data_IF_165952085932
#
_entry.id   IF_165952085932
#
_cell.length_a   1.000
_cell.length_b   1.000
_cell.length_c   1.000
_cell.angle_alpha   90.00
_cell.angle_beta   90.00
_cell.angle_gamma   90.00
#
_symmetry.space_group_name_H-M   'P 1'
#
loop_
_entity.id
_entity.type
_entity.pdbx_description
1 polymer ?
#
# COMPACT_ATOMS: atom_id res chain seq x y z
N UNK A 1 -16.50 4.42 11.80
CA UNK A 1 -15.13 5.12 11.97
C UNK A 1 -14.55 6.11 10.59
N UNK A 2 -15.15 7.31 10.99
CA UNK A 2 -14.83 8.35 10.15
C UNK A 2 -13.25 8.69 10.59
N UNK A 3 -12.49 9.05 9.38
CA UNK A 3 -10.76 9.24 9.74
C UNK A 3 -10.49 10.43 10.63
N UNK A 4 -11.38 11.29 10.70
CA UNK A 4 -11.16 12.20 11.98
C UNK A 4 -11.22 11.91 13.25
N UNK A 5 -12.09 11.21 13.81
CA UNK A 5 -12.46 10.00 14.75
C UNK A 5 -10.86 9.55 15.56
N UNK A 6 -10.59 8.91 14.47
CA UNK A 6 -9.41 8.22 14.51
C UNK A 6 -7.95 9.63 14.68
N UNK A 7 -7.98 10.33 14.36
CA UNK A 7 -6.87 11.48 13.87
C UNK A 7 -7.06 12.09 15.49
N UNK A 8 -8.14 12.17 15.71
CA UNK A 8 -8.52 12.77 17.29
C UNK A 8 -7.98 11.86 18.30
N UNK A 9 -8.67 10.79 17.91
CA UNK A 9 -8.06 9.57 18.90
C UNK A 9 -6.54 9.79 19.36
N UNK A 10 -5.48 9.64 18.14
CA UNK A 10 -3.96 9.29 18.08
C UNK A 10 -3.74 10.66 18.73
N UNK A 11 -4.43 11.61 18.08
CA UNK A 11 -4.05 13.39 18.89
C UNK A 11 -3.84 13.26 20.22
N UNK A 12 -5.07 13.04 21.16
CA UNK A 12 -5.08 12.66 22.45
C UNK A 12 -4.62 11.90 23.34
N UNK A 13 -4.83 10.76 22.41
CA UNK A 13 -3.29 9.67 23.46
C UNK A 13 -2.05 9.86 22.99
N UNK A 14 -1.51 10.75 22.55
CA UNK A 14 -0.16 11.79 22.40
C UNK A 14 0.03 12.95 23.35
N UNK A 15 -1.19 13.58 23.61
CA UNK A 15 -1.34 14.37 24.51
C UNK A 15 -1.13 15.78 23.89
N UNK A 16 -1.36 15.73 22.36
CA UNK A 16 -1.35 16.85 21.66
C UNK A 16 -2.69 17.57 21.78
N UNK A 17 -2.64 19.16 21.32
CA UNK A 17 -3.98 20.04 21.11
C UNK A 17 -3.93 20.32 20.18
N UNK A 18 -5.22 20.86 19.30
CA UNK A 18 -5.21 20.71 17.83
C UNK A 18 -4.39 21.97 17.57
N UNK A 19 -4.01 22.74 18.38
CA UNK A 19 -2.59 23.80 18.22
C UNK A 19 -1.21 22.83 18.07
N UNK A 20 -1.28 22.64 18.77
CA UNK A 20 0.38 21.36 18.48
C UNK A 20 0.25 20.98 17.25
N UNK A 21 -0.72 20.48 16.54
CA UNK A 21 -1.39 19.51 15.12
C UNK A 21 -0.79 21.05 14.15
N UNK A 22 -1.49 22.16 14.82
CA UNK A 22 -1.51 23.29 13.62
C UNK A 22 0.30 23.72 13.29
N UNK A 23 1.14 23.82 14.71
CA UNK A 23 2.80 24.01 14.45
C UNK A 23 3.35 22.98 13.59
N UNK A 24 3.12 21.67 14.34
CA UNK A 24 3.61 20.67 13.49
C UNK A 24 3.15 20.07 11.96
N UNK A 25 2.15 20.59 11.48
CA UNK A 25 1.54 19.57 10.10
C UNK A 25 1.59 21.07 9.56
N UNK A 26 1.41 22.64 10.01
CA UNK A 26 0.96 23.78 9.23
C UNK A 26 -0.58 23.51 8.58
N UNK A 27 -1.15 22.81 9.48
CA UNK A 27 -2.79 23.15 9.42
C UNK A 27 -3.44 23.88 10.55
N UNK A 28 -4.44 25.02 9.86
CA UNK A 28 -4.96 26.19 10.79
C UNK A 28 -5.64 24.95 11.67
N UNK A 29 -5.99 25.59 13.09
CA UNK A 29 -6.50 24.48 14.17
C UNK A 29 -7.60 24.60 13.64
N UNK A 30 -8.29 25.67 13.11
CA UNK A 30 -10.00 25.26 12.92
C UNK A 30 -10.07 24.38 11.35
N UNK A 31 -9.11 24.18 10.48
CA UNK A 31 -8.92 23.47 10.04
C UNK A 31 -9.58 22.07 10.44
N UNK A 32 -7.69 21.61 11.40
CA UNK A 32 -8.12 20.60 12.27
C UNK A 32 -9.54 20.13 12.81
N UNK A 33 -9.95 20.91 13.40
CA UNK A 33 -11.19 20.90 14.40
C UNK A 33 -12.35 20.65 13.28
N UNK A 34 -12.81 21.01 12.17
CA UNK A 34 -13.59 20.96 10.93
C UNK A 34 -13.21 19.01 10.78
N UNK A 35 -11.72 18.54 10.24
CA UNK A 35 -11.72 17.23 9.81
C UNK A 35 -12.07 16.48 11.13
N UNK A 36 -11.67 16.51 12.74
CA UNK A 36 -11.64 15.89 13.99
C UNK A 36 -13.17 15.62 14.41
N UNK A 37 -14.03 16.97 13.58
CA UNK A 37 -15.54 16.50 14.06
C UNK A 37 -16.33 16.39 12.52
N UNK A 38 -15.62 15.40 11.24
CA UNK A 38 -16.35 14.84 10.41
C UNK A 38 -17.02 16.50 9.45
N UNK A 39 -17.02 17.43 9.61
CA UNK A 39 -17.48 18.28 9.15
C UNK A 39 -16.73 18.71 7.54
N UNK A 40 -15.35 17.78 7.46
CA UNK A 40 -14.40 18.29 6.38
C UNK A 40 -14.22 16.93 5.91
N UNK A 41 -13.52 16.73 4.30
CA UNK A 41 -13.12 15.26 4.45
C UNK A 41 -11.59 15.81 3.60
N UNK A 42 -10.48 15.45 4.36
CA UNK A 42 -9.31 15.63 4.12
C UNK A 42 -8.95 15.29 2.94
N UNK A 43 -7.94 15.91 1.88
CA UNK A 43 -7.10 15.54 0.77
C UNK A 43 -6.16 14.10 1.33
N UNK A 44 -5.67 13.39 0.73
CA UNK A 44 -4.35 12.33 0.67
C UNK A 44 -3.32 13.55 1.66
N UNK A 45 -2.95 14.19 0.79
CA UNK A 45 -1.71 15.30 1.30
C UNK A 45 -1.76 15.52 2.69
N UNK A 46 -3.19 16.27 2.46
CA UNK A 46 -3.45 16.87 4.01
C UNK A 46 -3.20 15.46 4.95
N UNK A 47 -3.90 13.97 4.92
CA UNK A 47 -3.71 13.09 5.91
C UNK A 47 -2.15 12.59 5.90
N UNK A 48 -1.43 12.48 5.20
CA UNK A 48 0.19 13.01 5.17
C UNK A 48 0.79 13.67 6.00
N UNK A 49 0.04 14.91 6.32
CA UNK A 49 0.63 16.25 6.98
C UNK A 49 0.49 15.38 8.43
N UNK A 50 -0.89 15.23 8.61
CA UNK A 50 -1.33 14.05 9.99
C UNK A 50 -0.64 13.56 10.24
N UNK A 51 -0.75 11.99 9.44
CA UNK A 51 0.49 11.22 9.73
C UNK A 51 1.88 11.27 10.28
N UNK A 52 2.50 12.56 9.48
CA UNK A 52 3.84 12.83 10.20
C UNK A 52 3.86 13.79 11.22
N UNK A 53 2.77 14.83 11.47
CA UNK A 53 2.56 15.58 12.65
C UNK A 53 2.20 14.69 14.21
N UNK A 54 2.11 13.60 13.76
CA UNK A 54 1.19 12.46 14.60
C UNK A 54 2.25 11.28 15.10
N UNK A 55 3.22 11.90 14.13
CA UNK A 55 4.52 10.01 14.16
C UNK A 55 4.11 9.25 14.02
N UNK A 56 2.84 8.75 13.22
CA UNK A 56 2.51 7.38 13.08
C UNK A 56 2.44 7.66 11.44
N UNK A 57 2.90 5.84 11.15
CA UNK A 57 2.48 5.67 9.75
C UNK A 57 1.13 5.87 8.74
N UNK A 58 0.87 6.07 8.10
CA UNK A 58 -0.41 6.65 7.80
C UNK A 58 -1.48 5.66 7.60
N UNK A 59 -0.62 4.47 7.56
CA UNK A 59 -2.01 3.37 7.31
C UNK A 59 -2.99 3.44 8.92
N UNK A 60 -2.61 3.80 9.98
CA UNK A 60 -2.99 3.68 11.51
C UNK A 60 -4.03 4.69 11.44
N UNK A 61 -4.00 5.95 10.45
CA UNK A 61 -5.66 6.61 10.61
C UNK A 61 -6.57 6.00 10.01
N UNK A 62 -6.66 4.57 9.30
CA UNK A 62 -7.28 3.77 9.07
C UNK A 62 -7.10 2.50 9.32
N UNK A 63 -7.04 2.51 10.88
CA UNK A 63 -6.43 1.00 11.68
C UNK A 63 -6.61 1.04 13.00
N UNK A 64 -7.37 0.39 13.58
CA UNK A 64 -7.86 0.58 15.13
C UNK A 64 -7.12 -0.45 15.65
N UNK A 65 -6.46 -1.65 15.57
CA UNK A 65 -5.83 -2.79 16.00
C UNK A 65 -4.37 -2.11 16.73
N UNK A 66 -4.14 -2.85 17.35
CA UNK A 66 -2.67 -2.88 18.03
C UNK A 66 -1.31 -3.48 17.37
N UNK A 67 -1.64 -4.40 16.66
CA UNK A 67 -0.55 -4.91 15.64
C UNK A 67 -0.91 -4.80 14.28
N UNK A 68 0.30 -4.44 13.65
CA UNK A 68 -0.11 -3.84 12.03
C UNK A 68 -1.10 -5.06 11.29
N UNK A 69 -2.38 -4.40 10.34
CA UNK A 69 -2.91 -5.17 9.70
C UNK A 69 -2.46 -6.39 9.18
N UNK A 70 -2.49 -7.83 9.40
CA UNK A 70 -2.44 -8.91 8.47
C UNK A 70 -2.72 -8.41 7.27
N UNK A 71 -1.58 -8.54 6.43
CA UNK A 71 -1.17 -8.28 5.06
C UNK A 71 -2.63 -8.78 4.13
N UNK A 72 -3.50 -8.48 3.64
CA UNK A 72 -4.45 -9.15 3.22
C UNK A 72 -3.76 -10.28 2.32
N UNK A 73 -4.41 -11.33 2.33
CA UNK A 73 -3.80 -12.47 1.70
C UNK A 73 -4.71 -12.13 0.22
N UNK A 74 -3.61 -11.82 -0.51
CA UNK A 74 -4.67 -11.72 -1.91
C UNK A 74 -4.47 -12.84 -2.54
N UNK A 75 -6.21 -13.12 -2.46
CA UNK A 75 -6.53 -14.19 -2.96
C UNK A 75 -5.97 -14.41 -4.75
N UNK A 76 -4.88 -15.03 -4.84
CA UNK A 76 -4.48 -15.64 -5.71
C UNK A 76 -5.09 -15.31 -7.03
N UNK A 77 -5.55 -14.81 -7.84
CA UNK A 77 -6.92 -14.43 -8.73
C UNK A 77 -7.16 -15.62 -9.29
N UNK A 78 -8.32 -16.16 -9.26
CA UNK A 78 -8.66 -17.44 -9.86
C UNK A 78 -8.21 -17.84 -11.87
N UNK A 79 -7.26 -16.88 -11.93
CA UNK A 79 -6.78 -17.08 -13.38
C UNK A 79 -5.18 -17.80 -12.87
N UNK A 80 -4.59 -17.79 -11.93
CA UNK A 80 -3.51 -18.37 -11.22
C UNK A 80 -3.33 -19.88 -10.98
N UNK A 81 -4.51 -20.40 -10.58
CA UNK A 81 -4.73 -21.65 -10.21
C UNK A 81 -4.60 -22.38 -11.70
N UNK A 82 -5.02 -21.92 -12.10
CA UNK A 82 -4.80 -22.38 -14.05
C UNK A 82 -3.17 -22.07 -14.58
N UNK A 83 -2.80 -20.71 -14.09
CA UNK A 83 -0.82 -20.07 -14.32
C UNK A 83 -0.04 -21.46 -14.54
N UNK A 84 0.46 -21.85 -15.70
CA UNK A 84 1.69 -22.91 -15.34
C UNK A 84 2.68 -22.11 -14.06
N UNK A 85 2.83 -23.36 -13.04
CA UNK A 85 3.77 -22.26 -11.97
C UNK A 85 2.69 -21.89 -10.42
N UNK A 86 1.41 -21.52 -11.01
CA UNK A 86 0.70 -21.40 -9.48
C UNK A 86 0.13 -22.77 -8.57
N UNK A 87 0.74 -24.06 -8.96
CA UNK A 87 0.88 -24.72 -7.42
C UNK A 87 1.70 -26.01 -8.43
N UNK A 88 2.03 -26.94 -7.45
CA UNK A 88 2.67 -28.11 -8.34
C UNK A 88 4.45 -28.16 -8.20
N UNK A 89 4.65 -28.62 -9.09
CA UNK A 89 6.09 -29.18 -9.25
C UNK A 89 7.04 -27.98 -10.25
N UNK A 90 5.64 -27.09 -10.79
CA UNK A 90 6.17 -26.19 -12.24
C UNK A 90 6.45 -25.00 -11.01
N UNK A 91 6.10 -24.69 -9.82
CA UNK A 91 6.07 -23.93 -8.78
C UNK A 91 7.87 -23.61 -8.83
N UNK A 92 8.35 -24.50 -8.74
CA UNK A 92 9.64 -24.39 -8.64
C UNK A 92 10.67 -23.37 -9.98
N UNK A 93 10.17 -24.18 -10.97
CA UNK A 93 10.86 -23.51 -12.20
C UNK A 93 10.52 -22.25 -12.31
N UNK A 94 8.98 -21.80 -11.98
CA UNK A 94 8.57 -20.68 -12.48
C UNK A 94 9.21 -19.70 -10.98
N UNK A 95 9.52 -19.99 -10.27
CA UNK A 95 10.35 -19.01 -9.01
C UNK A 95 12.13 -19.10 -9.32
N UNK A 96 12.24 -19.87 -10.22
CA UNK A 96 13.68 -19.84 -11.01
C UNK A 96 13.62 -18.73 -11.96
N UNK A 97 12.57 -18.67 -12.73
CA UNK A 97 12.72 -17.63 -14.04
C UNK A 97 11.95 -16.23 -13.32
N UNK A 98 11.19 -16.54 -12.38
CA UNK A 98 11.01 -15.03 -12.05
C UNK A 98 12.44 -14.31 -11.36
N UNK A 99 13.30 -15.01 -10.48
CA UNK A 99 14.07 -14.79 -10.16
C UNK A 99 15.53 -13.97 -11.17
N UNK A 100 15.89 -14.92 -12.20
CA UNK A 100 16.09 -15.10 -13.00
C UNK A 100 16.06 -13.71 -14.14
N UNK A 101 14.78 -13.11 -14.76
CA UNK A 101 14.55 -11.96 -15.02
C UNK A 101 13.93 -11.26 -14.01
N UNK A 102 14.42 -10.96 -12.75
CA UNK A 102 14.34 -9.81 -12.04
C UNK A 102 15.79 -9.15 -11.80
N UNK A 103 17.09 -9.86 -12.21
CA UNK A 103 17.99 -9.49 -12.24
C UNK A 103 18.61 -8.92 -14.29
N UNK A 104 17.55 -9.27 -14.44
CA UNK A 104 17.58 -8.68 -16.33
C UNK A 104 17.19 -7.35 -16.30
N UNK A 105 18.39 -6.34 -17.29
CA UNK A 105 18.01 -5.14 -17.82
C UNK A 105 16.86 -5.44 -18.98
N UNK A 106 16.12 -4.58 -19.06
CA UNK A 106 14.50 -3.90 -19.87
C UNK A 106 14.58 -4.70 -21.42
N UNK A 107 15.91 -4.34 -21.91
CA UNK A 107 16.25 -4.86 -23.05
C UNK A 107 16.36 -6.13 -23.38
N UNK A 108 17.02 -7.24 -22.12
CA UNK A 108 17.05 -8.45 -22.05
C UNK A 108 16.10 -9.29 -22.37
N UNK A 109 15.22 -9.17 -21.03
CA UNK A 109 13.91 -9.24 -21.12
C UNK A 109 13.48 -9.16 -22.31
N UNK A 110 13.24 -7.64 -22.97
CA UNK A 110 12.79 -7.72 -24.34
C UNK A 110 12.67 -8.88 -25.05
N UNK A 111 13.90 -8.83 -25.52
CA UNK A 111 14.41 -10.12 -26.38
C UNK A 111 14.21 -11.81 -26.04
N UNK A 112 14.35 -11.70 -24.74
CA UNK A 112 13.85 -13.36 -24.46
C UNK A 112 12.10 -13.52 -24.44
N UNK A 113 11.27 -12.46 -24.33
CA UNK A 113 9.87 -12.45 -24.68
C UNK A 113 9.63 -12.81 -26.81
N UNK A 114 10.42 -11.82 -27.33
CA UNK A 114 10.67 -12.37 -28.43
C UNK A 114 10.99 -13.62 -29.17
N UNK A 115 12.00 -13.95 -28.29
CA UNK A 115 12.36 -15.77 -28.71
C UNK A 115 11.00 -16.49 -28.01
N UNK A 116 10.91 -16.42 -27.46
CA UNK A 116 9.52 -16.95 -26.87
C UNK A 116 8.42 -16.81 -27.74
N UNK A 117 8.28 -16.18 -28.09
CA UNK A 117 6.36 -15.89 -28.66
C UNK A 117 7.39 -16.59 -30.06
N UNK A 118 8.68 -16.71 -30.91
CA UNK A 118 8.69 -16.90 -31.81
C UNK A 118 8.70 -18.58 -31.93
N UNK A 119 9.23 -19.10 -30.81
CA UNK A 119 8.80 -20.54 -30.26
C UNK A 119 7.60 -21.36 -30.42
N UNK A 120 6.93 -20.42 -29.26
CA UNK A 120 5.32 -20.80 -29.14
C UNK A 120 4.55 -20.95 -30.51
N UNK A 121 5.01 -19.40 -31.46
CA UNK A 121 4.23 -19.80 -32.59
C UNK A 121 4.53 -20.87 -33.40
N UNK A 122 5.80 -21.15 -33.60
CA UNK A 122 6.65 -22.33 -34.23
C UNK A 122 5.96 -24.17 -33.21
N UNK A 123 5.13 -24.05 -32.54
CA UNK A 123 5.07 -25.23 -31.90
C UNK A 123 3.21 -26.01 -32.24
N UNK A 124 3.20 -24.84 -32.82
CA UNK A 124 1.42 -25.35 -33.61
C UNK A 124 1.43 -25.43 -34.83
#
# INVERSE_FOLDING_TARGET
MVVGERIRAIREARKLTQGDIEHRAGLLRCYTSRIENGHTVPSLETLEKFARALEVPLYQLFYEGKEPPKLPRLQRSRTDENLWGGTGKDSRMLRQFCRALAHMTDRRRQHLFTLAQAMARRSR
#
